data_IF_127526001303
#
_entry.id   IF_127526001303
#
_cell.length_a   1.000
_cell.length_b   1.000
_cell.length_c   1.000
_cell.angle_alpha   90.00
_cell.angle_beta   90.00
_cell.angle_gamma   90.00
#
_symmetry.space_group_name_H-M   'P 1'
#
loop_
_entity.id
_entity.type
_entity.pdbx_description
1 polymer ?
#
# COMPACT_ATOMS: atom_id res chain seq x y z
N UNK A 1 7.42 40.51 0.30
CA UNK A 1 8.07 39.74 -0.30
C UNK A 1 7.49 38.85 -0.09
N UNK A 2 6.47 38.42 -0.68
CA UNK A 2 5.72 37.29 -1.34
C UNK A 2 6.41 36.50 -2.10
N UNK A 3 6.87 35.32 -1.39
CA UNK A 3 7.44 33.94 -2.50
C UNK A 3 5.68 33.19 -3.38
N UNK A 4 5.98 32.87 -4.79
CA UNK A 4 5.07 32.53 -5.41
C UNK A 4 5.19 30.61 -4.78
N UNK A 5 3.53 30.26 -5.12
CA UNK A 5 3.22 29.46 -4.75
C UNK A 5 3.64 28.27 -5.77
N UNK A 6 4.87 27.78 -5.68
CA UNK A 6 5.17 26.80 -7.03
C UNK A 6 4.10 25.84 -7.53
N UNK A 7 3.17 25.76 -8.22
CA UNK A 7 2.08 25.42 -8.63
C UNK A 7 2.41 23.66 -9.27
N UNK A 8 2.42 23.09 -7.96
CA UNK A 8 2.52 21.40 -7.65
C UNK A 8 1.56 20.49 -8.89
N UNK A 9 0.55 21.36 -10.00
CA UNK A 9 -0.02 20.18 -10.92
C UNK A 9 0.45 19.92 -12.15
N UNK A 10 1.78 19.99 -12.70
CA UNK A 10 2.43 19.59 -13.69
C UNK A 10 4.05 18.99 -13.36
N UNK A 11 3.55 17.38 -12.61
CA UNK A 11 4.85 16.38 -12.66
C UNK A 11 3.90 14.84 -13.61
N UNK A 12 3.55 15.36 -14.73
CA UNK A 12 3.16 13.76 -15.32
C UNK A 12 4.41 12.68 -14.77
N UNK A 13 3.99 11.69 -14.16
CA UNK A 13 5.27 10.37 -14.31
C UNK A 13 5.57 10.26 -15.37
N UNK A 14 6.92 10.30 -15.77
CA UNK A 14 7.84 9.72 -16.78
C UNK A 14 6.90 8.26 -17.22
N UNK A 15 6.70 8.44 -18.49
CA UNK A 15 6.15 6.56 -19.19
C UNK A 15 6.58 5.48 -18.43
N UNK A 16 6.50 4.88 -17.64
CA UNK A 16 6.33 3.95 -16.62
C UNK A 16 4.87 3.51 -16.90
N UNK A 17 4.07 2.98 -17.82
CA UNK A 17 2.71 2.36 -18.28
C UNK A 17 2.71 1.14 -17.07
N UNK A 18 1.91 1.64 -15.63
CA UNK A 18 2.32 0.56 -15.01
C UNK A 18 1.29 -0.81 -15.81
N UNK A 19 2.23 -1.89 -15.52
CA UNK A 19 2.16 -3.35 -16.16
C UNK A 19 1.07 -4.35 -15.39
N UNK A 20 0.34 -5.03 -15.79
CA UNK A 20 -0.05 -6.58 -15.49
C UNK A 20 -1.87 -5.76 -15.55
N UNK A 21 -2.53 -7.34 -15.12
CA UNK A 21 -4.22 -7.21 -15.16
C UNK A 21 -4.26 -6.57 -13.22
N UNK A 22 -5.59 -5.82 -13.48
CA UNK A 22 -6.20 -5.37 -12.13
C UNK A 22 -6.27 -6.71 -11.06
N UNK A 23 -5.69 -6.58 -9.59
CA UNK A 23 -5.77 -7.07 -8.87
C UNK A 23 -7.20 -6.95 -7.85
N UNK A 24 -7.50 -8.07 -7.84
CA UNK A 24 -9.02 -8.20 -6.98
C UNK A 24 -8.53 -9.17 -6.01
N UNK A 25 -8.68 -8.64 -4.14
CA UNK A 25 -8.38 -8.71 -3.50
C UNK A 25 -9.74 -9.35 -2.62
N UNK A 26 -9.83 -10.33 -2.41
CA UNK A 26 -11.00 -10.96 -1.43
C UNK A 26 -10.69 -11.53 0.00
N UNK A 27 -11.98 -11.05 0.69
CA UNK A 27 -11.89 -11.47 2.36
C UNK A 27 -11.48 -12.56 2.72
N UNK A 28 -11.00 -13.00 3.08
CA UNK A 28 -10.22 -14.28 4.06
C UNK A 28 -8.26 -14.24 3.03
N UNK A 29 -8.22 -13.58 2.16
CA UNK A 29 -6.81 -13.51 1.79
C UNK A 29 -5.34 -12.96 2.52
N UNK A 30 -4.91 -13.53 2.48
CA UNK A 30 -3.28 -13.76 3.82
C UNK A 30 -2.50 -12.52 2.77
N UNK A 31 -1.48 -11.54 3.28
CA UNK A 31 -0.91 -10.46 2.32
C UNK A 31 -0.16 -10.00 3.26
N UNK A 32 1.11 -10.60 2.74
CA UNK A 32 2.52 -9.88 3.41
C UNK A 32 2.56 -8.10 2.77
N UNK A 33 2.60 -7.21 3.68
CA UNK A 33 2.70 -6.07 3.45
C UNK A 33 3.70 -5.29 4.06
N UNK A 34 4.58 -4.90 2.95
CA UNK A 34 6.05 -4.62 3.54
C UNK A 34 5.69 -2.56 2.73
N UNK A 35 5.96 -1.93 4.14
CA UNK A 35 5.93 -0.09 4.08
C UNK A 35 7.34 -0.10 4.27
N UNK A 36 8.03 0.46 2.91
CA UNK A 36 9.95 1.04 3.04
C UNK A 36 9.83 2.38 2.73
N UNK A 37 10.36 3.20 3.44
CA UNK A 37 10.68 4.62 3.23
C UNK A 37 12.20 4.75 2.76
N UNK A 38 12.32 5.24 1.72
CA UNK A 38 13.17 5.64 0.47
C UNK A 38 13.17 7.47 0.59
N UNK A 39 14.54 7.02 0.34
CA UNK A 39 15.15 9.28 0.10
C UNK A 39 14.71 8.93 -1.58
N UNK A 40 14.26 10.99 -1.31
CA UNK A 40 13.41 11.34 -2.74
C UNK A 40 14.63 11.17 -3.84
N UNK A 41 15.34 11.20 -4.01
CA UNK A 41 16.94 10.82 -4.92
C UNK A 41 16.62 9.65 -4.94
N UNK A 42 16.48 8.95 -4.51
CA UNK A 42 16.33 7.31 -4.53
C UNK A 42 15.21 6.45 -4.79
N UNK A 43 14.06 7.61 -5.01
CA UNK A 43 13.24 6.89 -5.61
C UNK A 43 12.65 6.15 -6.85
N UNK A 44 13.40 6.52 -7.84
CA UNK A 44 13.13 4.94 -9.07
C UNK A 44 13.61 4.09 -8.86
N UNK A 45 15.40 4.13 -7.88
CA UNK A 45 15.83 2.70 -8.08
C UNK A 45 14.73 2.10 -6.44
N UNK A 46 14.15 2.67 -5.62
CA UNK A 46 13.43 2.08 -5.02
C UNK A 46 12.49 1.66 -5.63
N UNK A 47 11.51 2.15 -6.21
CA UNK A 47 10.63 1.22 -6.87
C UNK A 47 10.61 -0.12 -7.78
N UNK A 48 12.46 -0.07 -8.18
CA UNK A 48 13.00 -1.48 -9.09
C UNK A 48 13.37 -2.26 -8.50
N UNK A 49 13.42 -1.69 -7.04
CA UNK A 49 14.32 -2.68 -5.95
C UNK A 49 13.16 -3.56 -5.51
N UNK A 50 12.03 -2.52 -5.54
CA UNK A 50 11.00 -3.32 -4.40
C UNK A 50 9.79 -4.26 -5.53
N UNK A 51 10.17 -4.04 -6.95
CA UNK A 51 9.77 -4.87 -8.27
C UNK A 51 10.45 -6.31 -8.15
N UNK A 52 11.49 -5.90 -8.41
CA UNK A 52 12.68 -7.17 -7.82
C UNK A 52 12.39 -7.94 -6.73
N UNK A 53 11.86 -7.99 -5.71
CA UNK A 53 11.68 -8.14 -4.30
C UNK A 53 10.06 -9.20 -4.61
N UNK A 54 9.81 -8.48 -4.98
CA UNK A 54 8.28 -9.25 -5.52
C UNK A 54 8.91 -10.40 -6.47
N UNK A 55 9.63 -10.53 -7.39
CA UNK A 55 10.08 -11.42 -8.21
C UNK A 55 10.58 -12.30 -7.47
N UNK A 56 11.72 -12.03 -6.72
CA UNK A 56 12.13 -13.19 -5.99
C UNK A 56 11.75 -13.60 -4.41
N UNK A 57 10.58 -12.97 -4.08
CA UNK A 57 10.08 -13.42 -3.07
C UNK A 57 9.25 -14.60 -3.17
N UNK A 58 8.55 -14.63 -4.57
CA UNK A 58 8.51 -16.32 -5.13
C UNK A 58 8.94 -17.25 -4.90
N UNK A 59 10.41 -17.13 -5.00
CA UNK A 59 11.14 -18.07 -4.78
C UNK A 59 11.18 -18.68 -3.34
N UNK A 60 10.52 -17.54 -2.07
CA UNK A 60 11.05 -18.01 -0.85
C UNK A 60 9.43 -17.86 -0.82
N UNK A 61 8.32 -17.57 -1.25
CA UNK A 61 7.19 -18.58 -1.33
C UNK A 61 6.44 -19.35 -2.77
N UNK A 62 7.04 -20.25 -2.86
CA UNK A 62 6.44 -20.63 -4.50
C UNK A 62 5.08 -20.80 -4.72
N UNK A 63 4.26 -20.42 -3.81
CA UNK A 63 2.45 -20.38 -3.70
C UNK A 63 2.41 -19.06 -3.48
N UNK A 64 2.91 -18.02 -3.75
CA UNK A 64 2.48 -16.30 -3.83
C UNK A 64 2.29 -16.64 -4.94
N UNK A 65 0.75 -15.95 -5.15
CA UNK A 65 -0.33 -15.57 -6.29
C UNK A 65 -0.30 -14.65 -7.01
N UNK A 66 0.05 -13.26 -6.30
CA UNK A 66 -0.31 -12.19 -6.47
C UNK A 66 0.42 -11.30 -5.68
N UNK A 67 0.73 -10.24 -6.99
CA UNK A 67 1.64 -9.27 -6.07
C UNK A 67 1.66 -7.48 -6.42
N UNK A 68 1.16 -6.49 -5.94
CA UNK A 68 1.61 -4.90 -5.78
C UNK A 68 2.64 -4.48 -5.37
N UNK A 69 3.19 -3.63 -6.05
CA UNK A 69 3.76 -2.33 -5.92
C UNK A 69 3.68 -0.82 -5.71
N UNK A 70 3.53 0.02 -5.00
CA UNK A 70 2.85 1.38 -5.08
C UNK A 70 4.06 2.15 -4.51
N UNK A 71 4.01 3.16 -4.97
CA UNK A 71 4.64 4.40 -5.21
C UNK A 71 3.95 5.37 -4.76
N UNK A 72 4.42 6.02 -3.23
CA UNK A 72 3.46 7.70 -2.98
C UNK A 72 3.99 8.51 -4.08
N UNK A 73 3.24 9.49 -3.74
CA UNK A 73 3.15 10.33 -4.60
C UNK A 73 4.34 11.66 -4.02
N UNK A 74 4.37 11.65 -3.23
CA UNK A 74 5.61 12.70 -2.75
C UNK A 74 7.02 11.58 -2.90
N UNK A 75 7.11 10.38 -3.04
CA UNK A 75 8.25 9.52 -3.90
C UNK A 75 9.12 8.91 -2.74
N UNK A 76 8.66 9.22 -1.57
CA UNK A 76 9.40 8.64 -0.22
C UNK A 76 8.95 7.65 0.35
N UNK A 77 8.35 7.09 0.06
CA UNK A 77 7.52 5.54 0.42
C UNK A 77 6.89 4.48 -1.07
N UNK A 78 7.53 3.15 -0.72
CA UNK A 78 7.19 2.07 -1.17
C UNK A 78 6.03 1.05 -0.97
N UNK A 79 5.29 0.59 -1.06
CA UNK A 79 4.17 -0.39 -0.41
C UNK A 79 4.87 -1.35 -1.70
N UNK A 80 5.22 -2.83 -1.13
CA UNK A 80 4.83 -4.06 -1.87
C UNK A 80 3.73 -4.95 -0.74
N UNK A 81 2.81 -5.20 -2.11
CA UNK A 81 1.69 -6.42 -1.47
C UNK A 81 2.08 -7.71 -2.02
N UNK A 82 2.08 -8.71 -0.97
CA UNK A 82 2.44 -10.00 -1.72
C UNK A 82 0.72 -10.87 -1.23
N UNK A 83 0.35 -11.69 -1.50
CA UNK A 83 -0.42 -12.48 -2.13
C UNK A 83 -0.49 -14.42 -1.16
N UNK A 84 -0.42 -14.08 0.06
CA UNK A 84 0.34 -16.00 0.78
C UNK A 84 -0.94 -17.01 0.80
N UNK A 85 -0.54 -18.00 1.21
CA UNK A 85 -1.32 -19.41 1.57
C UNK A 85 -1.49 -18.91 2.52
N UNK A 86 -0.74 -18.20 3.51
CA UNK A 86 -1.32 -17.94 5.23
C UNK A 86 0.20 -17.78 5.88
N UNK A 87 0.04 -18.42 7.14
CA UNK A 87 1.05 -17.94 7.63
C UNK A 87 2.34 -18.86 7.84
N UNK A 88 2.62 -20.34 7.31
CA UNK A 88 3.46 -21.13 6.49
C UNK A 88 4.62 -20.34 5.71
N UNK A 89 3.77 -19.91 4.53
CA UNK A 89 4.12 -19.00 3.59
C UNK A 89 4.98 -17.18 3.86
N UNK A 90 4.42 -17.01 4.85
CA UNK A 90 5.16 -15.77 5.70
C UNK A 90 6.03 -15.79 6.59
N UNK A 91 6.25 -17.24 7.77
CA UNK A 91 7.66 -18.05 7.77
C UNK A 91 8.69 -17.94 6.92
N UNK A 92 8.17 -18.81 5.75
CA UNK A 92 9.62 -18.71 4.41
C UNK A 92 10.28 -17.34 4.21
N UNK A 93 8.99 -16.87 3.91
CA UNK A 93 9.25 -15.82 3.53
C UNK A 93 10.00 -14.56 3.99
N UNK A 94 9.78 -14.21 5.94
CA UNK A 94 10.90 -13.38 6.75
C UNK A 94 11.59 -14.62 7.05
N UNK A 95 12.10 -15.80 7.18
CA UNK A 95 13.25 -16.54 6.85
C UNK A 95 14.33 -16.21 5.78
N UNK A 96 13.63 -16.15 5.23
CA UNK A 96 14.48 -15.86 3.42
C UNK A 96 14.75 -14.14 3.42
N UNK A 97 13.79 -13.63 3.96
CA UNK A 97 13.94 -11.89 4.23
C UNK A 97 14.98 -11.34 4.76
N UNK A 98 16.07 -12.11 5.37
CA UNK A 98 16.59 -11.49 6.50
C UNK A 98 18.37 -12.05 5.65
N UNK A 99 17.83 -13.19 4.45
CA UNK A 99 18.92 -13.54 4.02
C UNK A 99 19.75 -12.23 2.89
N UNK A 100 20.61 -11.43 3.41
CA UNK A 100 21.29 -10.35 2.46
C UNK A 100 21.54 -10.64 0.84
N UNK A 101 21.57 -11.80 0.58
CA UNK A 101 22.00 -12.33 -1.04
C UNK A 101 20.42 -12.09 -1.76
N UNK A 102 19.40 -12.70 -0.92
CA UNK A 102 18.17 -12.72 -1.87
C UNK A 102 17.53 -11.63 -2.42
N UNK A 103 17.57 -10.73 -1.14
CA UNK A 103 17.14 -9.34 -1.25
C UNK A 103 18.04 -8.17 -0.94
N UNK A 104 19.04 -8.14 -1.12
CA UNK A 104 20.26 -7.25 -0.58
C UNK A 104 19.55 -5.69 -1.91
N UNK A 105 19.05 -5.69 -2.81
CA UNK A 105 19.17 -4.33 -3.57
C UNK A 105 18.17 -3.45 -2.23
N UNK A 106 16.93 -4.18 -2.17
CA UNK A 106 16.50 -3.33 -0.79
C UNK A 106 16.94 -2.38 0.50
N UNK A 107 17.70 -3.15 0.82
CA UNK A 107 18.54 -2.49 1.79
C UNK A 107 19.45 -1.41 1.26
N UNK A 108 19.80 -1.77 0.16
CA UNK A 108 20.97 -0.30 -0.21
C UNK A 108 19.69 0.88 -0.43
N UNK A 109 18.61 0.54 -0.56
CA UNK A 109 17.60 2.17 -1.36
C UNK A 109 16.58 2.00 0.12
N UNK A 110 16.40 1.61 1.09
CA UNK A 110 15.54 1.93 1.77
C UNK A 110 16.13 2.26 3.29
N UNK A 111 16.00 3.54 3.84
CA UNK A 111 16.11 4.04 4.59
C UNK A 111 15.67 2.64 6.08
N UNK A 112 14.28 2.74 6.04
CA UNK A 112 13.59 1.84 6.83
C UNK A 112 12.58 1.29 6.00
N UNK A 113 11.72 -0.19 6.68
CA UNK A 113 11.50 -1.03 6.34
C UNK A 113 10.71 -1.41 7.29
N UNK A 114 9.12 -1.65 7.28
CA UNK A 114 8.26 -2.44 7.84
C UNK A 114 7.94 -3.61 6.95
N UNK A 115 7.61 -5.02 7.22
CA UNK A 115 6.89 -5.94 7.12
C UNK A 115 6.13 -6.49 8.02
N UNK A 116 4.71 -7.08 7.50
CA UNK A 116 3.56 -7.61 8.41
C UNK A 116 2.60 -8.28 7.56
N UNK A 117 2.19 -9.22 7.99
CA UNK A 117 1.28 -10.39 7.76
C UNK A 117 -0.41 -9.89 8.23
N UNK A 118 -0.96 -9.62 6.95
CA UNK A 118 -2.65 -9.04 7.32
C UNK A 118 -3.35 -10.31 6.54
N UNK A 119 -4.74 -10.23 7.62
CA UNK A 119 -5.73 -11.03 6.42
C UNK A 119 -6.79 -10.22 6.27
N UNK A 120 -6.77 -10.12 4.91
CA UNK A 120 -7.95 -9.26 4.46
C UNK A 120 -9.65 -9.81 5.43
N UNK A 121 -9.84 -8.71 5.76
CA UNK A 121 -11.03 -8.87 6.81
C UNK A 121 -12.13 -8.76 6.17
N UNK A 122 -12.73 -7.36 5.40
CA UNK A 122 -13.67 -7.40 4.55
C UNK A 122 -13.42 -6.39 3.71
N UNK A 123 -14.22 -6.35 2.71
CA UNK A 123 -13.89 -5.23 1.44
C UNK A 123 -15.24 -4.55 1.36
N UNK A 124 -15.34 -2.77 1.01
CA UNK A 124 -16.54 -2.33 0.80
C UNK A 124 -16.03 -1.49 -0.70
N UNK A 125 -16.80 -1.05 -1.43
CA UNK A 125 -17.00 -1.00 -2.85
C UNK A 125 -16.14 -1.35 -3.78
N UNK A 126 -15.43 -1.43 -4.43
CA UNK A 126 -14.83 -1.70 -5.32
C UNK A 126 -13.20 -1.95 -4.58
N UNK A 127 -12.57 -3.24 -4.65
CA UNK A 127 -11.83 -3.96 -3.82
C UNK A 127 -10.65 -4.53 -4.71
N UNK A 128 -10.46 -3.63 -5.84
CA UNK A 128 -9.30 -3.50 -6.81
C UNK A 128 -8.11 -2.56 -6.76
N UNK A 129 -6.82 -3.39 -7.11
CA UNK A 129 -5.63 -2.31 -6.89
C UNK A 129 -5.44 -2.52 -9.17
N UNK A 130 -5.75 -1.60 -9.43
CA UNK A 130 -5.94 -1.45 -11.04
C UNK A 130 -4.80 -0.73 -11.37
N UNK A 131 -3.78 -1.28 -12.60
CA UNK A 131 -2.67 -0.10 -12.94
C UNK A 131 -2.97 0.77 -13.54
N UNK A 132 -4.57 0.28 -14.06
CA UNK A 132 -4.41 0.90 -15.54
C UNK A 132 -5.22 2.76 -14.94
N UNK A 133 -5.49 2.24 -13.45
CA UNK A 133 -7.24 3.57 -13.10
C UNK A 133 -5.80 4.36 -12.71
N UNK A 134 -6.22 5.66 -12.83
CA UNK A 134 -5.73 7.03 -12.20
C UNK A 134 -6.04 7.23 -10.91
N UNK A 135 -7.06 6.21 -10.02
CA UNK A 135 -7.45 6.84 -8.48
C UNK A 135 -6.32 7.17 -7.99
N UNK A 136 -6.29 7.51 -7.03
CA UNK A 136 -5.77 7.68 -5.94
C UNK A 136 -5.81 6.15 -4.63
N UNK A 137 -4.89 5.53 -4.25
CA UNK A 137 -4.44 5.30 -3.36
C UNK A 137 -3.67 5.33 -2.00
N UNK A 138 -4.88 5.08 -0.57
CA UNK A 138 -3.77 5.35 0.60
C UNK A 138 -3.92 4.14 1.44
N UNK A 139 -3.20 3.83 2.55
CA UNK A 139 -2.92 2.84 3.04
C UNK A 139 -2.66 3.71 4.49
N UNK A 140 -3.20 2.74 5.43
CA UNK A 140 -3.11 3.42 6.66
C UNK A 140 -3.13 2.54 8.01
N UNK A 141 -2.17 2.59 8.68
CA UNK A 141 -2.26 1.77 9.90
C UNK A 141 -3.08 2.07 10.62
N UNK A 142 -4.51 1.64 11.49
CA UNK A 142 -5.26 2.17 12.65
C UNK A 142 -4.58 1.15 13.15
N UNK A 143 -4.84 1.80 15.34
CA UNK A 143 -5.02 1.01 15.90
C UNK A 143 -5.99 0.88 16.48
N UNK A 144 -5.76 -0.77 16.49
CA UNK A 144 -7.21 -2.00 16.35
C UNK A 144 -8.48 -1.72 17.27
N UNK A 145 -9.17 -2.83 16.91
CA UNK A 145 -10.35 -2.90 17.32
C UNK A 145 -11.44 -3.47 16.64
N UNK A 146 -12.24 -4.23 16.51
CA UNK A 146 -13.02 -5.26 15.41
C UNK A 146 -14.42 -4.26 15.70
N UNK A 147 -15.06 -3.28 16.89
CA UNK A 147 -15.79 -2.17 16.72
C UNK A 147 -15.40 -0.96 16.01
N UNK A 148 -14.08 -0.66 15.28
CA UNK A 148 -13.14 0.26 14.67
C UNK A 148 -13.62 0.10 13.21
N UNK A 149 -13.28 -1.76 12.64
CA UNK A 149 -13.81 -2.02 11.54
C UNK A 149 -14.71 -1.59 11.02
N UNK A 150 -16.03 -1.65 11.59
CA UNK A 150 -17.21 -0.92 11.08
C UNK A 150 -17.32 0.52 11.39
N UNK A 151 -16.90 1.25 11.59
CA UNK A 151 -16.60 2.26 12.48
C UNK A 151 -16.19 2.92 11.03
N UNK A 152 -14.70 2.82 10.66
CA UNK A 152 -13.70 3.54 9.78
C UNK A 152 -14.44 2.56 8.27
N UNK A 153 -15.23 1.45 8.04
CA UNK A 153 -16.22 1.39 6.78
C UNK A 153 -16.93 2.22 6.57
N UNK A 154 -17.69 2.58 7.51
CA UNK A 154 -18.93 3.55 7.55
C UNK A 154 -18.38 5.27 7.23
N UNK A 155 -17.30 5.50 7.52
CA UNK A 155 -16.80 6.76 7.55
C UNK A 155 -16.14 7.05 6.00
N UNK A 156 -15.75 6.09 5.84
CA UNK A 156 -15.04 6.21 4.31
C UNK A 156 -16.02 6.06 3.18
N UNK A 157 -16.88 4.97 3.35
CA UNK A 157 -18.03 5.10 2.37
C UNK A 157 -19.01 6.19 2.32
N UNK A 158 -18.71 6.99 3.26
CA UNK A 158 -19.73 8.22 3.28
C UNK A 158 -18.83 9.48 2.70
N UNK A 159 -17.92 9.06 2.24
CA UNK A 159 -16.85 10.25 2.05
C UNK A 159 -17.18 10.67 0.52
N UNK A 160 -16.98 11.49 -0.25
CA UNK A 160 -16.99 11.97 -1.78
C UNK A 160 -16.04 11.64 -2.19
N UNK A 161 -16.14 11.24 -3.91
CA UNK A 161 -15.24 10.68 -4.32
C UNK A 161 -15.05 9.16 -4.10
N UNK A 162 -15.09 8.52 -2.97
CA UNK A 162 -15.18 7.07 -2.78
C UNK A 162 -15.03 6.05 -3.77
N UNK A 163 -14.18 5.14 -3.94
CA UNK A 163 -14.67 4.12 -5.10
C UNK A 163 -14.42 2.59 -4.21
N UNK A 164 -13.43 2.61 -2.77
CA UNK A 164 -13.54 1.17 -2.49
C UNK A 164 -12.20 1.09 -1.47
N UNK A 165 -12.81 0.22 -0.28
CA UNK A 165 -11.47 0.06 1.02
C UNK A 165 -11.71 -1.03 1.13
N UNK A 166 -10.47 -1.68 1.32
CA UNK A 166 -10.12 -3.00 2.09
C UNK A 166 -9.76 -2.72 3.05
N UNK A 167 -10.04 -3.72 4.38
CA UNK A 167 -9.87 -3.71 5.94
C UNK A 167 -9.17 -5.00 6.03
N UNK A 168 -7.82 -4.92 6.71
CA UNK A 168 -6.72 -5.60 7.20
C UNK A 168 -7.08 -5.70 8.55
N UNK A 169 -6.58 -6.65 9.20
CA UNK A 169 -6.57 -7.37 10.60
C UNK A 169 -4.88 -7.65 10.71
N UNK A 170 -3.96 -7.22 11.29
CA UNK A 170 -2.93 -7.71 11.24
C UNK A 170 -3.02 -9.52 12.11
N UNK A 171 -1.54 -10.23 12.26
CA UNK A 171 -1.71 -11.11 12.66
C UNK A 171 -1.07 -11.29 14.19
N UNK A 172 -1.54 -11.44 15.22
CA UNK A 172 -0.95 -11.56 16.40
C UNK A 172 -0.71 -10.18 17.09
N UNK A 173 -1.45 -9.06 16.35
CA UNK A 173 -0.95 -7.85 17.06
C UNK A 173 -2.48 -6.86 16.98
N UNK A 174 -2.52 -6.25 18.05
CA UNK A 174 -3.86 -5.24 17.80
C UNK A 174 -3.75 -4.56 16.48
N UNK A 175 -2.88 -4.31 15.82
CA UNK A 175 -3.23 -3.58 14.58
C UNK A 175 -3.89 -3.85 13.40
N UNK A 176 -4.65 -2.65 13.00
CA UNK A 176 -5.51 -3.15 11.92
C UNK A 176 -4.94 -2.44 10.78
N UNK A 177 -5.16 -2.61 9.37
CA UNK A 177 -4.82 -1.21 8.58
C UNK A 177 -5.67 -1.50 7.54
N UNK A 178 -5.83 0.08 6.83
CA UNK A 178 -6.63 0.17 5.82
C UNK A 178 -6.67 0.90 5.04
N UNK A 179 -6.91 0.12 3.26
CA UNK A 179 -6.38 0.37 2.21
C UNK A 179 -7.61 0.47 1.61
N UNK A 180 -7.36 1.97 1.09
CA UNK A 180 -8.78 2.70 0.17
C UNK A 180 -8.46 3.76 -1.07
N UNK A 181 -9.03 3.74 -2.03
CA UNK A 181 -9.19 4.04 -2.62
C UNK A 181 -10.02 5.37 -3.16
N UNK A 182 -9.88 6.54 -3.70
CA UNK A 182 -10.74 7.64 -4.38
C UNK A 182 -10.53 8.05 -5.50
N UNK A 183 -11.62 8.61 -6.33
CA UNK A 183 -11.16 8.92 -7.83
C UNK A 183 -9.83 9.69 -7.91
N UNK A 184 -9.90 10.86 -6.65
CA UNK A 184 -8.70 11.91 -7.07
C UNK A 184 -8.01 11.90 -5.54
N UNK A 185 -6.73 12.22 -5.50
CA UNK A 185 -5.86 12.84 -4.27
C UNK A 185 -6.17 13.60 -3.47
N UNK A 186 -6.64 14.68 -4.10
CA UNK A 186 -7.59 15.49 -3.41
C UNK A 186 -8.81 15.55 -2.30
N UNK A 187 -9.39 14.43 -2.62
CA UNK A 187 -10.67 13.84 -2.01
C UNK A 187 -10.07 12.83 -0.87
N UNK A 188 -8.95 12.42 -0.77
CA UNK A 188 -8.40 11.49 0.18
C UNK A 188 -8.11 12.52 1.33
N UNK A 189 -7.29 13.64 0.87
CA UNK A 189 -7.12 14.61 1.33
C UNK A 189 -8.41 15.35 2.23
N UNK A 190 -9.38 15.50 1.90
CA UNK A 190 -10.63 16.38 2.45
C UNK A 190 -10.85 15.23 3.26
N UNK A 191 -10.99 13.97 2.90
CA UNK A 191 -11.71 12.82 4.04
C UNK A 191 -10.79 13.03 5.33
N UNK A 192 -10.02 13.00 4.91
CA UNK A 192 -8.89 12.54 6.03
C UNK A 192 -8.81 14.35 7.26
N UNK A 193 -9.44 15.29 6.37
CA UNK A 193 -9.05 16.61 7.11
C UNK A 193 -10.97 16.50 8.43
N UNK A 194 -11.59 15.45 7.92
CA UNK A 194 -12.66 15.49 8.58
C UNK A 194 -12.55 14.87 9.88
N UNK A 195 -13.63 15.56 10.52
CA UNK A 195 -13.23 15.01 12.15
C UNK A 195 -13.48 13.08 12.57
N UNK A 196 -14.36 12.99 11.32
CA UNK A 196 -14.79 11.14 11.39
C UNK A 196 -13.68 10.85 11.49
N UNK A 197 -13.19 11.07 10.07
CA UNK A 197 -11.77 10.09 9.67
C UNK A 197 -10.42 10.24 10.66
N UNK A 198 -10.39 11.97 11.51
CA UNK A 198 -9.25 11.59 12.36
C UNK A 198 -10.01 11.14 13.41
N UNK A 199 -10.94 10.77 13.75
CA UNK A 199 -11.72 9.88 14.86
C UNK A 199 -11.24 8.03 14.81
N UNK A 200 -11.36 7.75 13.33
CA UNK A 200 -11.71 6.12 13.28
C UNK A 200 -9.77 6.00 12.30
N UNK A 201 -9.25 6.66 12.17
CA UNK A 201 -7.63 6.43 11.41
C UNK A 201 -6.99 7.26 12.74
N UNK A 202 -7.20 7.80 13.64
CA UNK A 202 -6.19 8.43 14.31
C UNK A 202 -5.08 9.55 13.62
N UNK A 203 -4.32 10.08 13.99
CA UNK A 203 -3.39 11.52 14.08
C UNK A 203 -2.84 11.20 12.62
N UNK A 204 -3.18 11.44 11.77
CA UNK A 204 -2.65 11.54 10.01
C UNK A 204 -1.39 11.83 10.31
N UNK A 205 -0.50 10.84 9.34
CA UNK A 205 0.68 11.34 9.03
C UNK A 205 0.98 12.83 7.74
N UNK A 206 1.91 13.13 7.59
CA UNK A 206 2.09 14.48 6.63
C UNK A 206 1.51 14.21 5.32
N UNK A 207 0.71 15.38 5.01
CA UNK A 207 0.18 15.38 3.48
C UNK A 207 1.10 15.02 2.57
N UNK A 208 0.64 13.98 1.46
CA UNK A 208 1.45 13.26 0.59
C UNK A 208 1.92 12.02 1.20
N UNK A 209 2.80 11.57 1.86
CA UNK A 209 3.22 10.23 2.52
C UNK A 209 2.12 9.33 2.57
N UNK A 210 0.90 9.69 2.28
CA UNK A 210 -0.08 8.06 2.26
C UNK A 210 -0.74 8.07 0.74
N UNK A 211 -0.41 9.20 -0.23
CA UNK A 211 -0.99 8.96 -1.22
C UNK A 211 -0.41 7.65 -2.33
N UNK A 212 -0.72 6.92 -2.88
CA UNK A 212 -0.02 5.71 -3.96
C UNK A 212 -0.45 5.73 -5.15
N UNK A 213 0.49 5.93 -6.18
CA UNK A 213 0.04 5.09 -7.40
C UNK A 213 0.59 3.92 -7.60
N UNK A 214 0.11 2.54 -8.15
CA UNK A 214 -0.06 1.45 -8.60
C UNK A 214 1.16 1.74 -9.70
N UNK A 215 2.28 0.71 -9.26
CA UNK A 215 3.30 1.02 -10.15
C UNK A 215 3.63 -0.76 -11.26
N UNK A 216 3.60 -1.82 -10.15
CA UNK A 216 3.25 -3.03 -11.20
C UNK A 216 1.77 -3.62 -10.31
N UNK A 217 1.30 -5.00 -11.31
CA UNK A 217 0.47 -5.76 -10.52
C UNK A 217 1.06 -7.02 -11.67
N UNK A 218 1.44 -8.17 -10.41
CA UNK A 218 1.67 -9.28 -11.21
C UNK A 218 0.05 -10.76 -10.45
N UNK A 219 0.27 -11.16 -11.57
CA UNK A 219 -0.12 -12.63 -11.38
C UNK A 219 0.61 -13.34 -11.58
N UNK A 220 0.97 -14.99 -10.67
CA UNK A 220 2.02 -15.82 -10.83
C UNK A 220 1.23 -16.87 -11.12
N UNK A 221 1.34 -17.99 -12.13
CA UNK A 221 0.94 -18.45 -12.13
C UNK A 221 1.38 -20.07 -11.94
#
# INVERSE_FOLDING_TARGET
>A
MTRPHEDLRHHTPTDHRPGGPALALSPGSWWAITVAHVAAERAPAGVAAYETLVEQARIAAPKAREAAVLESHDRRRVIAMLHLDGHEAFRHLTAAWDDHHMFAERHAVAESQSLALYRLVTNVGESTIDPASTDAYAFERVSSGTERTGAVSAAISAAPGFRGAMLFGADGADASAVFYRFSHADEIETFRATPEAKHVLGPSGAPGETFYAVRLVRTFA
#
